data_IF_083920148755
#
_entry.id   IF_083920148755
#
_cell.length_a   1.000
_cell.length_b   1.000
_cell.length_c   1.000
_cell.angle_alpha   90.00
_cell.angle_beta   90.00
_cell.angle_gamma   90.00
#
_symmetry.space_group_name_H-M   'P 1'
#
loop_
_entity.id
_entity.type
_entity.pdbx_description
1 polymer ?
#
# COMPACT_ATOMS: atom_id res chain seq x y z
N UNK A 1 6.46 -10.12 14.06
CA UNK A 1 6.60 -10.70 12.59
C UNK A 1 6.75 -10.29 11.89
N UNK A 2 5.67 -9.28 11.29
CA UNK A 2 5.78 -8.62 10.11
C UNK A 2 6.62 -7.31 9.50
N UNK A 3 6.54 -6.93 11.09
CA UNK A 3 6.82 -5.23 10.48
C UNK A 3 8.85 -5.16 11.33
N UNK A 4 9.58 -6.33 11.00
CA UNK A 4 10.94 -6.65 10.84
C UNK A 4 11.71 -6.13 9.77
N UNK A 5 11.07 -6.43 8.88
CA UNK A 5 11.28 -6.34 7.30
C UNK A 5 11.25 -5.14 6.71
N UNK A 6 10.40 -4.35 7.73
CA UNK A 6 10.09 -2.91 6.93
C UNK A 6 11.33 -1.97 6.85
N UNK A 7 12.49 -2.10 7.58
CA UNK A 7 13.37 -1.28 7.36
C UNK A 7 14.39 -1.64 5.64
N UNK A 8 14.08 -3.08 5.77
CA UNK A 8 14.75 -3.66 4.42
C UNK A 8 14.45 -3.36 3.14
N UNK A 9 13.13 -3.31 3.87
CA UNK A 9 12.15 -3.13 2.51
C UNK A 9 12.00 -1.42 1.84
N UNK A 10 12.30 -0.88 2.87
CA UNK A 10 12.57 1.00 2.89
C UNK A 10 13.94 1.09 1.65
N UNK A 11 15.12 0.34 2.11
CA UNK A 11 15.92 0.21 1.70
C UNK A 11 15.91 0.11 -0.22
N UNK A 12 14.92 -0.46 -0.69
CA UNK A 12 14.87 -1.05 -2.20
C UNK A 12 14.18 0.08 -2.66
N UNK A 13 13.74 0.82 -2.19
CA UNK A 13 12.96 2.71 -2.64
C UNK A 13 13.95 3.37 -2.67
N UNK A 14 14.86 3.49 -4.05
CA UNK A 14 15.07 4.57 -4.62
C UNK A 14 14.79 5.67 -5.20
N UNK A 15 13.55 5.64 -5.77
CA UNK A 15 12.54 7.04 -5.89
C UNK A 15 12.02 8.07 -4.86
N UNK A 16 12.21 8.88 -5.11
CA UNK A 16 10.97 9.88 -4.00
C UNK A 16 9.67 9.53 -4.16
N UNK A 17 9.55 9.60 -2.68
CA UNK A 17 8.62 9.14 -2.11
C UNK A 17 7.72 10.47 -1.73
N UNK A 18 6.61 10.66 -2.38
CA UNK A 18 5.15 12.16 -2.24
C UNK A 18 4.82 11.39 -1.15
N UNK A 19 4.22 10.41 -1.00
CA UNK A 19 2.95 10.08 -0.28
C UNK A 19 3.33 8.34 0.65
N UNK A 20 3.32 8.69 2.13
CA UNK A 20 3.34 7.25 2.57
C UNK A 20 2.22 6.89 3.74
N UNK A 21 1.28 5.98 3.64
CA UNK A 21 0.13 5.43 4.18
C UNK A 21 0.99 4.17 4.75
N UNK A 22 0.67 3.87 6.51
CA UNK A 22 1.13 2.81 7.04
C UNK A 22 0.68 2.73 8.64
N UNK A 23 0.13 1.65 8.93
CA UNK A 23 -0.14 1.20 10.52
C UNK A 23 0.43 0.61 11.15
N UNK A 24 0.90 1.27 12.62
CA UNK A 24 1.64 0.97 13.62
C UNK A 24 3.48 0.66 13.28
N UNK A 25 3.81 1.21 11.91
CA UNK A 25 5.16 1.43 11.44
C UNK A 25 5.87 2.80 11.13
N UNK A 26 5.18 3.71 11.43
CA UNK A 26 5.40 5.55 12.00
C UNK A 26 6.68 5.54 11.93
N UNK A 27 7.34 5.09 12.86
CA UNK A 27 8.74 5.31 13.66
C UNK A 27 9.59 5.12 11.93
N UNK A 28 9.72 3.98 11.61
CA UNK A 28 10.98 3.10 10.44
C UNK A 28 10.31 3.98 9.23
N UNK A 29 9.23 4.34 9.19
CA UNK A 29 8.83 5.39 7.71
C UNK A 29 9.06 6.41 7.83
N UNK A 30 8.82 6.92 9.41
CA UNK A 30 9.54 8.53 8.91
C UNK A 30 11.12 8.81 8.91
N UNK A 31 11.70 7.67 9.35
CA UNK A 31 13.17 7.91 9.51
C UNK A 31 13.77 7.63 8.11
N UNK A 32 12.85 6.69 7.54
CA UNK A 32 13.32 6.13 6.05
C UNK A 32 12.72 7.47 5.43
N UNK A 33 11.78 7.96 5.03
CA UNK A 33 11.26 8.97 4.02
C UNK A 33 10.88 10.45 5.16
N UNK A 34 11.86 10.98 5.39
CA UNK A 34 11.69 12.06 5.87
C UNK A 34 11.05 13.71 4.96
N UNK A 35 10.91 13.80 4.13
CA UNK A 35 10.06 14.54 2.79
C UNK A 35 9.03 13.88 2.84
N UNK A 36 8.74 12.96 2.57
CA UNK A 36 7.12 12.64 2.56
C UNK A 36 5.87 13.03 3.39
N UNK A 37 4.58 12.76 2.71
CA UNK A 37 3.64 13.38 3.72
C UNK A 37 3.01 11.69 4.24
N UNK A 38 2.79 11.94 5.47
CA UNK A 38 2.13 10.98 6.40
C UNK A 38 1.01 10.81 6.21
N UNK A 39 0.28 10.46 5.62
CA UNK A 39 -1.55 10.75 5.93
C UNK A 39 -2.08 10.25 7.17
N UNK A 40 -1.95 8.75 7.44
CA UNK A 40 -2.56 8.04 8.61
C UNK A 40 -1.74 8.60 9.77
N UNK A 41 -2.03 9.78 10.40
CA UNK A 41 -1.60 10.08 12.08
C UNK A 41 -1.41 8.71 12.84
N UNK A 42 -0.04 8.34 14.02
CA UNK A 42 -0.41 7.65 14.63
C UNK A 42 -1.33 8.30 16.01
N UNK A 43 -2.29 8.01 16.76
CA UNK A 43 -2.37 8.03 18.14
C UNK A 43 -1.45 9.67 18.63
N UNK A 44 -0.69 9.50 19.05
CA UNK A 44 0.50 9.89 19.94
C UNK A 44 1.26 10.69 19.17
N UNK A 45 0.82 11.51 18.08
CA UNK A 45 1.90 12.06 16.86
C UNK A 45 0.82 13.48 16.68
N UNK A 46 0.47 14.54 17.93
CA UNK A 46 -0.26 15.94 18.28
C UNK A 46 0.07 16.54 16.97
N UNK A 47 1.55 16.87 16.74
CA UNK A 47 1.89 17.82 15.99
C UNK A 47 1.28 17.75 14.04
N UNK A 48 1.52 16.53 13.80
CA UNK A 48 1.04 16.37 12.52
C UNK A 48 -0.41 16.06 12.03
N UNK A 49 -0.82 15.38 13.67
CA UNK A 49 -2.40 15.64 13.59
C UNK A 49 -3.20 16.69 13.55
N UNK A 50 -2.51 17.92 14.49
CA UNK A 50 -3.03 19.17 14.44
C UNK A 50 -2.51 20.36 13.36
N UNK A 51 -1.69 19.81 12.58
CA UNK A 51 -1.14 20.22 10.85
C UNK A 51 -2.70 19.91 10.19
N UNK A 52 -2.85 18.38 10.03
CA UNK A 52 -4.35 18.51 9.06
C UNK A 52 -5.40 19.04 9.77
N UNK A 53 -5.46 19.24 11.03
CA UNK A 53 -6.36 19.48 11.49
C UNK A 53 -6.92 21.10 11.00
N UNK A 54 -5.50 22.05 10.70
CA UNK A 54 -5.78 23.18 10.43
C UNK A 54 -6.04 23.46 8.66
N UNK A 55 -5.39 22.23 8.09
CA UNK A 55 -5.46 22.33 6.87
C UNK A 55 -7.18 21.97 6.20
N UNK A 56 -7.91 20.99 7.33
CA UNK A 56 -8.97 20.66 7.03
C UNK A 56 -10.19 21.90 7.58
N UNK A 57 -9.76 22.82 8.52
CA UNK A 57 -10.28 23.94 8.85
C UNK A 57 -10.09 25.25 7.79
N UNK A 58 -9.25 25.03 6.92
CA UNK A 58 -9.05 25.91 5.51
C UNK A 58 -9.87 25.26 4.45
N UNK A 59 -9.38 24.38 4.38
CA UNK A 59 -9.81 23.61 2.77
C UNK A 59 -11.07 22.97 2.98
N UNK A 60 -11.76 22.47 4.08
CA UNK A 60 -12.94 21.84 4.09
C UNK A 60 -13.23 20.74 4.36
N UNK A 61 -14.23 19.98 4.59
CA UNK A 61 -14.76 18.75 4.41
C UNK A 61 -14.40 17.91 3.44
N UNK A 62 -13.91 18.24 1.90
CA UNK A 62 -14.55 17.62 0.96
C UNK A 62 -12.50 17.53 0.15
N UNK A 63 -12.47 18.79 0.29
CA UNK A 63 -11.02 19.29 -0.57
C UNK A 63 -10.04 18.81 0.61
N UNK A 64 -10.33 18.70 1.74
CA UNK A 64 -8.73 18.46 2.39
C UNK A 64 -8.25 16.87 2.19
N UNK A 65 -9.07 16.11 2.71
CA UNK A 65 -9.05 14.44 1.87
C UNK A 65 -8.08 14.42 0.51
N UNK A 66 -8.81 15.35 -0.51
CA UNK A 66 -8.52 15.17 -1.51
C UNK A 66 -7.08 15.03 -2.22
N UNK A 67 -7.02 16.69 -1.74
CA UNK A 67 -5.69 17.31 -1.95
C UNK A 67 -4.59 16.33 -1.20
N UNK A 68 -4.52 16.11 0.38
CA UNK A 68 -3.65 15.00 0.93
C UNK A 68 -3.55 13.95 0.41
N UNK A 69 -4.26 13.33 -0.42
CA UNK A 69 -4.33 12.13 -0.89
C UNK A 69 -4.78 10.98 -0.40
N UNK A 70 -5.84 10.91 0.79
CA UNK A 70 -6.07 9.89 1.81
C UNK A 70 -6.82 8.80 1.10
N UNK A 71 -7.60 8.78 0.20
CA UNK A 71 -8.81 8.41 -0.53
C UNK A 71 -7.40 7.01 -1.02
N UNK A 72 -6.47 7.16 -1.61
CA UNK A 72 -5.09 6.39 -2.15
C UNK A 72 -5.09 5.05 -1.51
N UNK A 73 -4.88 4.90 -0.12
CA UNK A 73 -4.81 3.64 0.51
C UNK A 73 -6.07 2.62 0.63
N UNK A 74 -7.24 3.61 0.46
CA UNK A 74 -8.44 2.69 0.11
C UNK A 74 -8.61 1.79 -1.13
N UNK A 75 -8.12 2.65 -2.21
CA UNK A 75 -8.22 1.87 -4.11
C UNK A 75 -7.09 1.40 -3.47
N UNK A 76 -5.96 1.34 -3.24
CA UNK A 76 -4.79 0.22 -3.14
C UNK A 76 -5.19 -1.21 -2.41
N UNK A 77 -5.69 -0.84 -1.35
CA UNK A 77 -6.20 -2.12 -0.56
C UNK A 77 -7.19 -2.60 -0.62
N UNK A 78 -8.46 -2.06 -1.54
CA UNK A 78 -9.35 -2.69 -2.33
C UNK A 78 -9.18 -3.18 -3.34
N UNK A 79 -8.34 -2.72 -4.67
CA UNK A 79 -7.80 -3.24 -5.14
C UNK A 79 -6.73 -4.42 -5.06
N UNK A 80 -5.95 -4.92 -3.71
CA UNK A 80 -5.41 -5.74 -3.61
C UNK A 80 -6.15 -6.74 -3.13
N UNK A 81 -7.01 -6.60 -2.40
CA UNK A 81 -8.39 -7.50 -1.84
C UNK A 81 -9.36 -7.88 -2.94
N UNK A 82 -9.27 -7.24 -4.04
CA UNK A 82 -10.10 -7.89 -5.00
C UNK A 82 -8.97 -9.14 -6.01
N UNK A 83 -8.12 -8.63 -6.28
CA UNK A 83 -6.73 -9.48 -6.80
C UNK A 83 -6.41 -10.84 -5.82
N UNK A 84 -6.22 -10.91 -4.23
CA UNK A 84 -6.12 -11.86 -3.62
C UNK A 84 -7.33 -12.34 -3.96
N UNK A 85 -8.73 -12.31 -3.72
CA UNK A 85 -10.21 -13.00 -4.06
C UNK A 85 -10.16 -13.30 -5.39
N UNK A 86 -9.83 -13.01 -6.49
CA UNK A 86 -9.62 -13.45 -7.78
C UNK A 86 -8.18 -14.57 -7.58
N UNK A 87 -7.34 -14.63 -7.76
CA UNK A 87 -6.50 -15.24 -7.83
C UNK A 87 -6.06 -15.81 -6.64
N UNK A 88 -6.99 -16.25 -5.90
CA UNK A 88 -7.35 -17.35 -4.58
C UNK A 88 -7.05 -18.41 -4.42
N UNK A 89 -6.52 -19.39 -3.84
CA UNK A 89 -5.64 -20.06 -3.51
C UNK A 89 -6.34 -21.18 -4.45
N UNK A 90 -7.45 -21.54 -4.83
CA UNK A 90 -7.99 -22.32 -6.00
C UNK A 90 -8.60 -21.77 -6.73
N UNK A 91 -8.67 -22.32 -8.28
CA UNK A 91 -9.04 -22.38 -9.33
C UNK A 91 -10.73 -22.46 -9.01
N UNK A 92 -11.41 -21.20 -9.41
CA UNK A 92 -13.14 -20.99 -9.49
C UNK A 92 -13.95 -21.85 -10.36
N UNK A 93 -13.33 -21.54 -11.43
CA UNK A 93 -13.75 -22.92 -12.79
C UNK A 93 -14.32 -24.28 -12.68
N UNK A 94 -14.90 -24.99 -12.83
CA UNK A 94 -15.10 -26.67 -12.91
C UNK A 94 -14.50 -27.08 -14.03
N UNK A 95 -14.77 -26.47 -15.06
CA UNK A 95 -14.33 -27.09 -16.81
C UNK A 95 -12.85 -26.85 -16.48
N UNK A 96 -11.79 -28.25 -17.04
CA UNK A 96 -10.51 -27.65 -16.91
C UNK A 96 -10.14 -26.58 -17.86
N UNK A 97 -10.79 -26.81 -19.29
CA UNK A 97 -10.53 -25.43 -20.07
C UNK A 97 -10.52 -24.20 -19.90
N UNK A 98 -11.58 -23.92 -18.76
CA UNK A 98 -11.70 -22.79 -18.49
C UNK A 98 -10.98 -22.39 -17.46
N UNK A 99 -10.50 -23.84 -16.43
CA UNK A 99 -9.37 -23.80 -15.57
C UNK A 99 -7.70 -22.97 -16.06
N UNK A 100 -7.39 -23.44 -17.04
CA UNK A 100 -6.27 -23.17 -18.18
C UNK A 100 -6.29 -21.71 -18.35
N UNK A 101 -7.76 -21.26 -18.57
CA UNK A 101 -7.86 -19.57 -18.86
C UNK A 101 -7.62 -18.58 -18.17
N UNK A 102 -8.53 -19.24 -16.59
CA UNK A 102 -7.99 -18.95 -15.41
C UNK A 102 -6.42 -18.38 -14.53
N UNK A 103 -6.13 -19.40 -14.88
CA UNK A 103 -4.33 -19.90 -14.69
C UNK A 103 -3.73 -18.64 -15.73
N UNK A 104 -4.04 -18.48 -16.57
CA UNK A 104 -3.02 -17.89 -17.62
C UNK A 104 -3.47 -16.48 -17.19
N UNK A 105 -4.46 -15.86 -16.57
CA UNK A 105 -5.16 -14.49 -16.78
C UNK A 105 -4.33 -14.41 -15.24
N UNK A 106 -4.48 -15.32 -14.39
CA UNK A 106 -3.48 -14.94 -12.90
C UNK A 106 -2.01 -15.10 -13.14
N UNK A 107 -1.41 -15.69 -13.92
CA UNK A 107 -0.17 -15.50 -14.58
C UNK A 107 0.25 -14.43 -15.07
N UNK A 108 -1.23 -13.28 -15.90
CA UNK A 108 -0.38 -12.61 -16.33
C UNK A 108 -0.60 -11.40 -15.41
N UNK A 109 -1.90 -11.02 -14.81
CA UNK A 109 -1.91 -10.28 -13.58
C UNK A 109 -0.64 -10.09 -13.18
N UNK A 110 0.15 -11.33 -12.12
CA UNK A 110 1.30 -11.44 -11.67
C UNK A 110 2.75 -11.03 -12.22
N UNK A 111 2.38 -11.53 -13.33
CA UNK A 111 3.53 -10.45 -14.38
C UNK A 111 3.28 -9.32 -14.31
N UNK A 112 2.51 -8.68 -14.63
CA UNK A 112 2.39 -6.95 -14.28
C UNK A 112 2.64 -6.50 -12.97
N UNK A 113 2.31 -7.37 -12.27
CA UNK A 113 3.25 -6.82 -10.90
C UNK A 113 4.61 -7.08 -10.52
N UNK A 114 4.83 -7.94 -11.32
CA UNK A 114 6.51 -7.99 -11.08
C UNK A 114 7.24 -7.02 -11.88
N UNK A 115 6.62 -6.58 -12.86
CA UNK A 115 7.07 -5.58 -13.82
C UNK A 115 7.25 -4.06 -12.89
N UNK A 116 6.00 -4.10 -12.34
CA UNK A 116 5.84 -2.89 -11.45
C UNK A 116 7.08 -2.80 -10.13
N UNK A 117 6.90 -3.50 -9.45
CA UNK A 117 8.14 -3.80 -8.70
C UNK A 117 7.73 -5.13 -7.96
N UNK A 118 8.73 -5.98 -7.79
CA UNK A 118 9.05 -7.12 -7.12
C UNK A 118 9.80 -6.77 -5.67
N UNK A 119 9.68 -6.92 -4.38
CA UNK A 119 10.07 -6.87 -3.86
C UNK A 119 11.56 -7.84 -3.44
N UNK A 120 12.61 -7.85 -3.46
CA UNK A 120 13.46 -9.29 -2.71
C UNK A 120 12.56 -9.53 -1.70
N UNK A 121 11.69 -10.53 -1.26
CA UNK A 121 11.52 -10.99 -0.13
C UNK A 121 12.11 -12.86 -0.37
N UNK A 122 12.59 -12.70 0.78
CA UNK A 122 13.22 -13.99 1.20
C UNK A 122 12.68 -14.95 2.20
N UNK A 123 12.74 -16.37 2.46
CA UNK A 123 12.38 -16.66 3.51
C UNK A 123 12.98 -16.71 5.15
N UNK A 124 12.31 -15.82 6.00
CA UNK A 124 13.04 -15.65 7.37
C UNK A 124 12.13 -17.20 7.63
N UNK A 125 13.47 -17.97 8.08
CA UNK A 125 13.39 -19.25 8.64
C UNK A 125 13.12 -19.31 10.70
#
# INVERSE_FOLDING_TARGET
MDFQVVDELCEQIDIEVEHVSADNVYDTLSKAFQKSDIIIFPKDNGYKRMSYLAAYSELGLIRCPKEKGYGKRNVSENSMRSYQSIMGPKLHRRDVNNQQQEMILDASILNGFTQLGMPDSYRVV
#
